data_IF_958700556835
#
_entry.id   IF_958700556835
#
_cell.length_a   1.000
_cell.length_b   1.000
_cell.length_c   1.000
_cell.angle_alpha   90.00
_cell.angle_beta   90.00
_cell.angle_gamma   90.00
#
_symmetry.space_group_name_H-M   'P 1'
#
loop_
_entity.id
_entity.type
_entity.pdbx_description
1 polymer ?
#
# COMPACT_ATOMS: atom_id res chain seq x y z
N UNK A 1 -22.18 -54.15 13.82
CA UNK A 1 -22.24 -54.79 12.25
C UNK A 1 -23.73 -55.04 11.83
N UNK A 2 -24.77 -55.57 12.70
CA UNK A 2 -26.12 -56.02 12.00
C UNK A 2 -26.95 -54.59 11.04
N UNK A 3 -26.29 -53.26 12.30
CA UNK A 3 -26.84 -51.98 11.00
C UNK A 3 -26.48 -52.09 9.77
N UNK A 4 -25.36 -52.58 9.39
CA UNK A 4 -24.66 -52.02 8.12
C UNK A 4 -25.46 -53.37 7.16
N UNK A 5 -25.64 -54.18 7.77
CA UNK A 5 -26.01 -55.70 6.91
C UNK A 5 -27.79 -55.36 6.08
N UNK A 6 -28.03 -54.49 7.10
CA UNK A 6 -29.70 -54.34 7.33
C UNK A 6 -29.86 -52.88 5.99
N UNK A 7 -28.71 -52.25 6.06
CA UNK A 7 -28.79 -50.87 4.73
C UNK A 7 -28.81 -51.49 3.59
N UNK A 8 -27.57 -52.72 3.74
CA UNK A 8 -26.91 -53.75 2.31
C UNK A 8 -28.72 -54.57 1.30
N UNK A 9 -29.50 -54.74 2.48
CA UNK A 9 -30.19 -55.46 2.04
C UNK A 9 -31.36 -54.34 1.73
N UNK A 10 -31.59 -53.39 2.50
CA UNK A 10 -32.38 -52.57 1.82
C UNK A 10 -31.69 -52.10 0.40
N UNK A 11 -30.78 -51.43 0.23
CA UNK A 11 -30.43 -51.12 -1.17
C UNK A 11 -30.38 -51.89 -2.26
N UNK A 12 -30.59 -53.44 -1.85
CA UNK A 12 -30.26 -54.58 -2.86
C UNK A 12 -32.00 -54.65 -3.32
N UNK A 13 -32.78 -54.47 -2.73
CA UNK A 13 -34.35 -54.71 -3.01
C UNK A 13 -35.16 -53.48 -3.30
N UNK A 14 -35.00 -52.74 -3.85
CA UNK A 14 -34.79 -51.53 -4.50
C UNK A 14 -34.91 -51.30 -5.90
N UNK A 15 -35.61 -51.54 -7.04
CA UNK A 15 -35.64 -51.50 -8.27
C UNK A 15 -36.37 -49.64 -8.17
N UNK A 16 -34.97 -49.36 -8.61
CA UNK A 16 -35.18 -47.95 -8.86
C UNK A 16 -36.24 -47.68 -10.27
N UNK A 17 -37.22 -47.31 -10.79
CA UNK A 17 -37.49 -46.63 -11.68
C UNK A 17 -36.62 -45.88 -11.94
N UNK A 18 -36.96 -44.94 -13.41
CA UNK A 18 -36.39 -43.75 -13.65
C UNK A 18 -37.21 -42.48 -12.86
N UNK A 19 -38.36 -42.80 -12.61
CA UNK A 19 -39.32 -41.69 -12.02
C UNK A 19 -38.48 -41.55 -10.49
N UNK A 20 -38.43 -42.58 -9.24
CA UNK A 20 -37.56 -42.36 -8.33
C UNK A 20 -36.18 -42.31 -8.62
N UNK A 21 -35.62 -42.83 -9.33
CA UNK A 21 -34.28 -41.69 -9.40
C UNK A 21 -33.85 -40.34 -9.95
N UNK A 22 -34.81 -39.57 -11.11
CA UNK A 22 -34.80 -38.01 -10.96
C UNK A 22 -35.30 -37.61 -9.35
N UNK A 23 -36.37 -38.18 -9.16
CA UNK A 23 -37.09 -37.32 -7.71
C UNK A 23 -35.44 -37.09 -6.73
N UNK A 24 -35.07 -38.76 -6.86
CA UNK A 24 -33.86 -38.44 -5.44
C UNK A 24 -32.68 -37.46 -5.84
N UNK A 25 -32.35 -37.45 -7.45
CA UNK A 25 -32.10 -36.52 -7.95
C UNK A 25 -32.00 -35.24 -7.50
N UNK A 26 -33.40 -34.91 -8.28
CA UNK A 26 -33.70 -33.48 -7.82
C UNK A 26 -33.72 -33.40 -6.38
N UNK A 27 -34.33 -34.26 -5.51
CA UNK A 27 -33.99 -33.92 -4.05
C UNK A 27 -32.84 -33.57 -3.47
N UNK A 28 -31.82 -34.21 -3.80
CA UNK A 28 -30.22 -34.37 -3.61
C UNK A 28 -29.60 -33.05 -4.40
N UNK A 29 -29.78 -32.83 -5.34
CA UNK A 29 -30.03 -31.36 -6.27
C UNK A 29 -30.18 -29.82 -5.69
N UNK A 30 -31.82 -29.96 -4.56
CA UNK A 30 -32.36 -29.25 -4.18
C UNK A 30 -31.53 -28.86 -2.54
N UNK A 31 -31.58 -30.02 -1.98
CA UNK A 31 -30.78 -29.80 -0.58
C UNK A 31 -29.54 -29.47 -0.90
N UNK A 32 -28.66 -29.58 -1.59
CA UNK A 32 -27.32 -29.31 -2.19
C UNK A 32 -27.30 -27.47 -2.42
N UNK A 33 -28.28 -26.98 -3.50
CA UNK A 33 -28.57 -25.99 -3.51
C UNK A 33 -28.95 -25.34 -2.30
N UNK A 34 -29.76 -25.30 -1.08
CA UNK A 34 -30.00 -25.18 -0.06
C UNK A 34 -28.93 -24.70 1.05
N UNK A 35 -28.11 -26.17 1.13
CA UNK A 35 -27.16 -25.90 1.83
C UNK A 35 -25.46 -25.11 1.43
N UNK A 36 -25.84 -24.65 0.44
CA UNK A 36 -24.77 -23.50 -0.28
C UNK A 36 -25.27 -22.50 -0.29
N UNK A 37 -26.81 -22.42 -0.43
CA UNK A 37 -27.39 -21.15 -0.16
C UNK A 37 -27.13 -20.66 1.63
N UNK A 38 -27.42 -21.17 2.51
CA UNK A 38 -26.94 -21.15 3.74
C UNK A 38 -25.60 -21.24 4.22
N UNK A 39 -25.03 -21.83 3.63
CA UNK A 39 -23.24 -21.61 3.82
C UNK A 39 -22.72 -19.99 3.22
N UNK A 40 -23.83 -19.54 2.06
CA UNK A 40 -23.08 -18.69 1.50
C UNK A 40 -23.47 -17.11 2.26
N UNK A 41 -25.45 -17.46 2.89
CA UNK A 41 -25.65 -16.32 4.04
C UNK A 41 -25.06 -16.34 5.65
N UNK A 42 -24.50 -17.84 5.82
CA UNK A 42 -23.60 -17.61 6.98
C UNK A 42 -22.13 -16.88 6.84
N UNK A 43 -21.84 -17.41 5.43
CA UNK A 43 -20.72 -16.84 5.70
C UNK A 43 -21.12 -15.44 5.39
N UNK A 44 -21.46 -14.70 4.27
CA UNK A 44 -22.13 -13.33 4.46
C UNK A 44 -22.12 -12.13 5.69
N UNK A 45 -23.22 -13.06 6.77
CA UNK A 45 -23.03 -12.67 7.91
C UNK A 45 -21.66 -12.50 9.05
N UNK A 46 -20.75 -13.29 9.08
CA UNK A 46 -19.62 -13.27 9.27
C UNK A 46 -18.97 -12.29 9.24
N UNK A 47 -18.90 -11.93 7.63
CA UNK A 47 -17.89 -11.09 7.26
C UNK A 47 -18.11 -9.34 7.11
N UNK A 48 -19.95 -9.47 7.36
CA UNK A 48 -20.39 -8.05 7.56
C UNK A 48 -20.34 -7.71 9.19
N UNK A 49 -19.96 -8.66 10.33
CA UNK A 49 -20.05 -8.53 11.55
C UNK A 49 -18.37 -8.30 11.76
N UNK A 50 -17.72 -8.84 11.11
CA UNK A 50 -16.09 -8.65 10.97
C UNK A 50 -15.85 -7.34 10.63
N UNK A 51 -16.36 -6.67 9.61
CA UNK A 51 -16.47 -5.25 8.63
C UNK A 51 -17.35 -4.63 10.32
N UNK A 52 -17.82 -4.59 10.48
CA UNK A 52 -18.56 -3.68 11.84
C UNK A 52 -18.18 -3.47 12.71
N UNK A 53 -17.23 -4.82 13.63
CA UNK A 53 -16.42 -4.53 14.79
C UNK A 53 -14.98 -3.68 14.20
N UNK A 54 -14.38 -4.08 13.02
CA UNK A 54 -13.24 -3.10 12.65
C UNK A 54 -13.62 -1.67 12.25
N UNK A 55 -15.02 -1.33 12.16
CA UNK A 55 -15.61 0.03 11.85
C UNK A 55 -15.68 0.38 13.39
N UNK A 56 -16.80 -0.21 14.57
CA UNK A 56 -16.43 0.40 15.39
C UNK A 56 -15.31 0.30 16.48
N UNK A 57 -14.13 -0.19 16.47
CA UNK A 57 -13.31 0.36 16.89
C UNK A 57 -12.25 1.11 16.25
N UNK A 58 -12.55 1.53 14.58
CA UNK A 58 -12.17 2.96 14.55
C UNK A 58 -12.59 4.23 14.77
N UNK A 59 -14.23 3.88 15.00
CA UNK A 59 -14.66 4.94 15.41
C UNK A 59 -14.65 5.74 16.93
N UNK A 60 -14.46 4.30 17.82
CA UNK A 60 -13.90 4.48 19.08
C UNK A 60 -12.62 5.12 19.13
N UNK A 61 -11.24 5.00 18.52
CA UNK A 61 -10.37 5.19 18.62
C UNK A 61 -10.37 7.23 18.10
N UNK A 62 -10.96 7.32 16.87
CA UNK A 62 -11.51 9.11 16.11
C UNK A 62 -11.99 9.32 17.61
N UNK A 63 -12.88 8.77 18.30
CA UNK A 63 -13.93 9.73 19.52
C UNK A 63 -13.00 10.04 20.54
N UNK A 64 -12.34 8.78 20.85
CA UNK A 64 -11.06 9.00 22.13
C UNK A 64 -10.01 10.00 21.85
N UNK A 65 -9.57 10.13 20.46
CA UNK A 65 -8.61 10.77 20.08
C UNK A 65 -9.25 12.49 20.16
N UNK A 66 -10.09 12.25 19.45
CA UNK A 66 -11.08 13.85 19.41
C UNK A 66 -10.78 14.37 20.90
N UNK A 67 -11.52 13.37 21.99
CA UNK A 67 -11.28 13.87 23.14
C UNK A 67 -10.16 14.62 23.90
N UNK A 68 -9.24 13.45 23.42
CA UNK A 68 -7.98 14.28 23.78
C UNK A 68 -7.43 15.49 23.58
N UNK A 69 -7.62 15.64 22.31
CA UNK A 69 -7.18 16.66 21.93
C UNK A 69 -8.40 17.90 22.40
N UNK A 70 -9.51 17.96 22.29
CA UNK A 70 -10.20 19.04 23.44
C UNK A 70 -9.54 19.12 24.50
N UNK A 71 -9.24 18.09 25.47
CA UNK A 71 -8.91 18.45 26.82
C UNK A 71 -7.49 18.76 26.90
N UNK A 72 -6.46 18.46 25.51
CA UNK A 72 -5.03 19.61 25.51
C UNK A 72 -5.40 21.13 25.14
N UNK A 73 -6.50 21.43 24.04
CA UNK A 73 -6.89 22.48 23.93
C UNK A 73 -7.52 23.45 25.14
N UNK A 74 -8.29 23.32 25.87
CA UNK A 74 -8.69 23.50 27.22
C UNK A 74 -7.74 23.99 28.07
N UNK A 75 -6.74 23.04 28.37
CA UNK A 75 -5.52 22.89 28.99
C UNK A 75 -4.19 24.09 28.38
N UNK A 76 -4.51 24.09 26.94
CA UNK A 76 -3.65 24.90 26.33
C UNK A 76 -3.93 25.59 25.45
N UNK A 77 -4.73 27.23 25.50
CA UNK A 77 -5.38 27.68 24.91
C UNK A 77 -4.55 28.80 24.02
N UNK A 78 -2.99 28.94 24.68
CA UNK A 78 -2.43 29.69 23.75
C UNK A 78 -1.74 28.67 22.36
N UNK A 79 -1.58 27.69 22.14
CA UNK A 79 -0.78 26.92 21.42
C UNK A 79 -1.39 27.28 20.00
N UNK A 80 -0.38 27.78 19.47
CA UNK A 80 -0.76 28.24 18.08
C UNK A 80 -0.46 27.24 17.34
N UNK A 81 -1.61 26.12 17.26
CA UNK A 81 -1.89 25.39 15.88
C UNK A 81 -1.34 25.72 14.28
N UNK A 82 -1.82 26.69 14.02
CA UNK A 82 -1.56 27.29 12.81
C UNK A 82 -0.37 27.34 12.10
N UNK A 83 0.60 28.33 13.30
CA UNK A 83 1.94 28.35 13.27
C UNK A 83 2.59 26.89 12.81
N UNK A 84 2.58 25.65 13.75
CA UNK A 84 3.18 24.65 14.17
C UNK A 84 2.48 24.10 12.22
N UNK A 85 1.71 23.82 12.30
CA UNK A 85 1.26 23.52 11.09
C UNK A 85 1.78 23.98 9.59
N UNK A 86 2.31 25.18 9.90
CA UNK A 86 2.83 25.68 8.77
C UNK A 86 4.39 25.83 8.24
N UNK A 87 5.04 25.19 9.66
CA UNK A 87 6.94 24.58 9.29
C UNK A 87 6.89 23.74 8.69
N UNK A 88 7.88 23.53 7.95
CA UNK A 88 8.96 22.09 7.32
C UNK A 88 9.10 21.27 8.47
N UNK A 89 9.37 19.84 7.80
CA UNK A 89 9.90 19.22 9.19
C UNK A 89 11.06 19.55 10.01
N UNK A 90 12.02 20.44 9.09
CA UNK A 90 13.69 20.52 9.50
C UNK A 90 13.26 21.62 10.49
N UNK A 91 12.19 22.53 10.06
CA UNK A 91 12.09 23.71 11.10
C UNK A 91 11.44 23.53 12.44
N UNK A 92 10.36 22.08 12.32
CA UNK A 92 9.73 21.78 13.13
C UNK A 92 10.52 20.95 14.21
N UNK A 93 11.55 19.99 13.60
CA UNK A 93 12.09 19.54 14.20
C UNK A 93 13.51 20.20 15.00
N UNK A 94 14.20 21.14 14.48
CA UNK A 94 14.76 22.49 15.20
C UNK A 94 14.28 22.57 16.54
N UNK A 95 12.91 22.96 16.31
CA UNK A 95 12.27 23.81 17.12
C UNK A 95 12.16 22.94 18.12
N UNK A 96 11.95 21.81 18.23
CA UNK A 96 11.42 20.48 19.02
C UNK A 96 12.60 19.92 19.67
N UNK A 97 13.56 20.58 19.54
CA UNK A 97 15.07 20.06 20.56
C UNK A 97 15.74 21.01 20.88
N UNK A 98 15.46 22.74 20.36
CA UNK A 98 15.57 23.80 21.05
C UNK A 98 14.39 23.80 22.06
N UNK A 99 13.37 23.37 22.54
CA UNK A 99 12.96 23.12 23.11
C UNK A 99 11.60 24.48 23.39
N UNK A 100 11.29 25.29 21.93
CA UNK A 100 10.39 26.37 21.79
C UNK A 100 9.15 25.67 21.19
N UNK A 101 9.29 24.21 20.82
CA UNK A 101 8.03 23.60 20.89
C UNK A 101 8.21 22.34 22.24
N UNK A 102 6.92 21.68 22.19
CA UNK A 102 6.56 21.04 22.81
C UNK A 102 5.94 19.59 22.13
N UNK A 103 6.43 18.18 22.00
CA UNK A 103 6.21 17.17 21.59
C UNK A 103 4.54 17.30 21.87
N UNK A 104 3.60 17.68 22.59
CA UNK A 104 2.63 17.30 22.77
C UNK A 104 2.03 18.38 22.07
N UNK A 105 2.58 19.89 22.15
CA UNK A 105 1.75 21.07 21.09
C UNK A 105 1.69 20.44 19.45
N UNK A 106 3.33 19.82 19.10
CA UNK A 106 3.27 19.46 17.59
C UNK A 106 1.92 18.28 17.51
N UNK A 107 1.73 17.22 18.47
CA UNK A 107 1.71 16.22 18.64
C UNK A 107 -0.35 16.12 18.76
N UNK A 108 -0.83 17.13 19.37
CA UNK A 108 -2.18 17.84 19.21
C UNK A 108 -2.85 18.58 18.41
N UNK A 109 -1.95 19.57 18.00
CA UNK A 109 -2.00 20.24 16.74
C UNK A 109 -2.42 19.57 15.34
N UNK A 110 -1.69 18.74 15.36
CA UNK A 110 -1.46 17.71 13.79
C UNK A 110 -2.23 16.52 14.43
N UNK A 111 -2.93 16.04 15.40
CA UNK A 111 -4.11 14.97 15.63
C UNK A 111 -5.56 15.59 15.35
N UNK A 112 -5.41 16.88 15.75
CA UNK A 112 -6.69 17.99 15.80
C UNK A 112 -6.84 18.21 13.89
N UNK A 113 -5.76 18.17 13.15
CA UNK A 113 -6.27 18.46 11.40
C UNK A 113 -6.10 17.10 11.03
N UNK A 114 -5.71 15.72 11.56
CA UNK A 114 -6.16 15.00 10.77
C UNK A 114 -7.60 14.29 11.48
N UNK A 115 -7.77 14.54 12.45
CA UNK A 115 -9.31 14.34 12.57
C UNK A 115 -10.22 14.83 11.78
N UNK A 116 -10.13 16.34 11.52
CA UNK A 116 -10.64 17.14 10.87
C UNK A 116 -10.77 16.91 8.85
N UNK A 117 -9.77 16.00 8.77
CA UNK A 117 -9.63 16.05 7.16
C UNK A 117 -9.54 14.29 7.12
N UNK A 118 -9.75 13.64 8.02
CA UNK A 118 -10.40 12.35 8.21
C UNK A 118 -11.82 12.51 8.00
N UNK A 119 -12.97 13.49 8.65
CA UNK A 119 -14.06 13.23 8.24
C UNK A 119 -14.49 13.72 6.71
N UNK A 120 -13.77 14.35 6.18
CA UNK A 120 -13.86 15.10 4.69
C UNK A 120 -13.32 14.21 3.65
N UNK A 121 -11.99 13.77 3.83
CA UNK A 121 -11.50 12.39 2.64
C UNK A 121 -11.24 10.95 3.03
N UNK A 122 -11.79 10.39 4.36
CA UNK A 122 -11.98 9.15 4.90
C UNK A 122 -10.27 8.83 4.54
N UNK A 123 -9.16 9.36 4.95
CA UNK A 123 -7.78 8.59 4.91
C UNK A 123 -7.19 7.98 6.06
N UNK A 124 -7.71 7.92 7.11
CA UNK A 124 -7.29 7.20 8.22
C UNK A 124 -8.26 5.45 8.62
N UNK A 125 -7.54 4.57 8.46
CA UNK A 125 -8.58 3.36 9.15
C UNK A 125 -8.63 3.38 10.79
N UNK A 126 -7.37 4.00 11.54
CA UNK A 126 -7.60 4.17 13.17
C UNK A 126 -6.63 5.13 13.97
N UNK A 127 -6.88 5.86 14.78
CA UNK A 127 -5.34 6.30 15.39
C UNK A 127 -5.04 4.97 16.40
N UNK A 128 -3.73 5.44 16.44
CA UNK A 128 -2.80 4.47 17.52
C UNK A 128 -2.88 5.37 18.86
N UNK A 129 -3.58 4.84 19.58
CA UNK A 129 -4.29 5.42 20.71
C UNK A 129 -2.69 5.41 21.50
N UNK A 130 -2.18 3.98 21.36
CA UNK A 130 -0.34 4.02 22.28
C UNK A 130 0.38 5.26 22.18
N UNK A 131 -0.09 6.60 21.23
CA UNK A 131 1.06 7.47 20.56
C UNK A 131 0.52 8.11 22.11
N UNK A 132 -0.53 8.34 22.69
CA UNK A 132 -0.84 8.83 23.46
C UNK A 132 0.40 8.52 24.88
N UNK A 133 0.73 7.50 24.69
CA UNK A 133 1.68 6.77 26.17
C UNK A 133 2.86 6.94 25.52
N UNK A 134 3.40 6.56 24.78
CA UNK A 134 4.36 7.24 24.12
C UNK A 134 4.63 8.40 23.86
N UNK A 135 3.88 9.50 23.55
CA UNK A 135 3.85 11.02 24.01
C UNK A 135 4.54 11.18 25.35
N UNK A 136 4.14 10.86 26.60
CA UNK A 136 4.62 10.86 27.92
C UNK A 136 5.87 10.72 28.13
N UNK A 137 6.82 9.50 27.17
CA UNK A 137 7.69 9.26 27.32
C UNK A 137 9.38 9.13 26.22
N UNK A 138 8.52 9.98 25.27
CA UNK A 138 9.31 10.38 24.22
C UNK A 138 10.52 11.29 24.52
N UNK A 139 10.40 12.35 25.46
CA UNK A 139 11.83 12.51 26.39
C UNK A 139 12.66 12.29 26.36
N UNK A 140 12.61 10.92 26.61
CA UNK A 140 13.76 9.58 26.20
C UNK A 140 14.16 9.16 25.41
N UNK A 141 13.88 9.79 24.30
CA UNK A 141 14.52 9.82 22.98
C UNK A 141 15.07 11.35 22.12
N UNK A 142 15.50 12.14 22.64
CA UNK A 142 15.31 13.90 22.64
C UNK A 142 16.62 13.74 21.72
N UNK A 143 17.67 12.79 21.62
CA UNK A 143 18.65 12.53 20.44
C UNK A 143 18.18 11.88 19.21
N UNK A 144 17.10 11.73 19.21
CA UNK A 144 16.60 11.01 17.79
C UNK A 144 16.36 12.33 17.04
N UNK A 145 16.94 11.69 15.50
CA UNK A 145 16.36 12.82 14.38
C UNK A 145 15.04 13.07 14.24
N UNK A 146 13.85 12.10 14.95
CA UNK A 146 12.36 12.72 14.21
C UNK A 146 12.21 13.03 15.77
N UNK A 147 12.76 13.38 17.13
CA UNK A 147 12.03 13.60 18.44
C UNK A 147 11.01 14.44 18.34
N UNK A 148 9.76 13.73 18.25
CA UNK A 148 8.23 14.25 18.75
C UNK A 148 7.60 14.64 17.34
N UNK A 149 8.23 14.40 16.69
CA UNK A 149 6.87 14.23 15.11
C UNK A 149 6.44 13.23 15.23
N UNK A 150 4.88 13.43 15.07
CA UNK A 150 3.84 12.76 14.68
C UNK A 150 3.77 12.22 13.19
N UNK A 151 4.13 10.80 13.14
CA UNK A 151 4.47 9.92 11.97
C UNK A 151 3.10 9.02 11.34
N UNK A 152 2.52 9.51 10.14
CA UNK A 152 1.40 8.72 9.77
C UNK A 152 2.11 7.40 9.22
N UNK A 153 1.03 6.69 9.50
CA UNK A 153 2.03 4.57 8.71
C UNK A 153 0.94 4.31 8.05
N UNK A 154 0.90 3.48 6.33
CA UNK A 154 0.06 2.92 5.73
C UNK A 154 -0.51 1.84 6.63
N UNK A 155 -1.85 1.28 6.67
CA UNK A 155 -2.82 0.07 7.23
C UNK A 155 -1.50 -1.20 7.15
N UNK A 156 -1.16 -1.47 6.17
CA UNK A 156 -0.50 -2.50 5.90
C UNK A 156 1.20 -2.86 6.93
N UNK A 157 1.62 -1.27 7.22
CA UNK A 157 2.39 -1.63 8.29
C UNK A 157 2.23 -1.96 9.72
N UNK A 158 3.23 -3.00 10.50
CA UNK A 158 2.52 -3.92 11.37
C UNK A 158 3.16 -2.94 12.36
N UNK A 159 2.06 -3.14 13.27
CA UNK A 159 1.78 -2.04 14.53
C UNK A 159 1.13 -2.82 15.37
N UNK A 160 1.91 -3.03 17.00
CA UNK A 160 1.86 -3.96 17.88
C UNK A 160 -0.21 -3.76 18.24
N UNK A 161 -0.80 -5.15 18.38
CA UNK A 161 -1.86 -5.08 18.98
C UNK A 161 -3.04 -4.28 17.76
N UNK A 162 -2.84 -4.50 16.82
CA UNK A 162 -3.13 -3.70 15.44
C UNK A 162 -3.64 -4.71 14.54
N UNK A 163 -4.69 -4.67 13.54
CA UNK A 163 -4.76 -5.49 12.19
C UNK A 163 -4.10 -4.55 11.52
N UNK A 164 -3.36 -5.95 10.16
CA UNK A 164 -2.35 -5.84 8.92
C UNK A 164 -3.93 -5.96 7.86
N UNK A 165 -5.33 -5.36 7.67
CA UNK A 165 -6.33 -6.33 7.27
C UNK A 165 -5.92 -6.18 5.66
N UNK A 166 -5.30 -5.20 5.37
CA UNK A 166 -5.47 -4.90 3.90
C UNK A 166 -6.11 -4.95 2.86
N UNK A 167 -7.13 -4.26 3.94
CA UNK A 167 -8.74 -4.32 2.79
C UNK A 167 -9.39 -5.42 2.58
N UNK A 168 -8.62 -6.85 2.89
CA UNK A 168 -9.45 -7.77 3.03
C UNK A 168 -10.16 -8.42 4.53
N UNK A 169 -11.12 -8.92 4.37
CA UNK A 169 -11.64 -9.21 5.37
C UNK A 169 -11.19 -10.71 6.15
N UNK A 170 -10.56 -11.33 5.91
CA UNK A 170 -9.75 -12.60 6.25
C UNK A 170 -8.64 -12.17 7.12
N UNK A 171 -7.99 -11.02 6.76
CA UNK A 171 -7.36 -10.31 7.89
C UNK A 171 -7.50 -9.75 9.05
N UNK A 172 -8.90 -9.62 9.19
CA UNK A 172 -9.45 -8.71 10.05
C UNK A 172 -9.66 -9.88 11.74
N UNK A 173 -9.69 -9.03 13.15
CA UNK A 173 -9.14 -9.36 13.99
C UNK A 173 -8.48 -10.76 14.39
N UNK A 174 -7.04 -10.21 13.64
CA UNK A 174 -5.80 -10.53 13.72
C UNK A 174 -4.82 -9.76 14.15
N UNK A 175 -4.71 -9.06 15.30
CA UNK A 175 -3.52 -8.34 15.50
C UNK A 175 -2.52 -9.05 15.35
N UNK A 176 -1.16 -8.19 15.18
CA UNK A 176 -0.51 -8.15 15.16
C UNK A 176 0.55 -8.26 16.54
N UNK A 177 1.67 -8.95 16.46
CA UNK A 177 1.98 -9.58 18.07
C UNK A 177 2.95 -8.19 18.61
N UNK A 178 3.78 -7.75 17.50
CA UNK A 178 5.08 -6.91 17.46
C UNK A 178 4.84 -5.59 16.26
N UNK A 179 5.31 -4.86 16.64
CA UNK A 179 5.86 -3.47 15.97
C UNK A 179 6.87 -3.89 14.64
N UNK A 180 7.00 -3.65 13.56
CA UNK A 180 7.81 -4.00 12.39
C UNK A 180 9.36 -3.40 13.00
N UNK A 181 10.14 -3.56 12.65
CA UNK A 181 11.60 -3.19 12.64
C UNK A 181 11.45 -1.34 11.73
N UNK A 182 10.65 -1.16 11.20
CA UNK A 182 10.71 0.33 10.84
C UNK A 182 9.71 1.27 12.19
N UNK A 183 8.91 0.36 12.00
CA UNK A 183 7.79 1.12 13.26
C UNK A 183 8.99 1.22 14.90
N UNK A 184 9.87 0.28 15.27
CA UNK A 184 10.79 0.36 15.82
C UNK A 184 11.59 1.03 16.19
N UNK A 185 12.47 1.32 14.58
CA UNK A 185 13.49 2.21 13.97
C UNK A 185 12.91 3.71 14.75
N UNK A 186 11.51 3.75 14.00
CA UNK A 186 10.90 5.42 14.29
C UNK A 186 11.12 5.71 15.69
N UNK A 187 10.07 4.90 16.79
CA UNK A 187 9.72 5.44 18.13
C UNK A 187 11.72 5.33 18.41
N UNK A 188 12.48 4.46 18.19
CA UNK A 188 14.08 4.62 18.79
C UNK A 188 14.23 6.19 18.67
N UNK A 189 13.91 6.84 17.30
CA UNK A 189 14.06 8.21 16.48
C UNK A 189 13.53 9.28 16.99
N UNK A 190 12.83 9.07 18.74
CA UNK A 190 11.89 9.88 19.02
C UNK A 190 10.64 10.39 18.25
N UNK A 191 10.80 9.31 16.90
CA UNK A 191 8.86 9.86 16.38
C UNK A 191 7.88 8.92 16.76
N UNK A 192 6.77 9.83 16.77
CA UNK A 192 5.40 8.76 17.35
C UNK A 192 4.39 8.44 16.32
N UNK A 193 4.32 7.27 15.58
CA UNK A 193 3.34 6.95 15.11
C UNK A 193 2.10 6.94 15.30
N UNK A 194 1.24 7.81 14.94
CA UNK A 194 -0.11 8.20 15.91
C UNK A 194 -1.22 7.96 14.94
N UNK A 195 -1.51 7.47 13.38
CA UNK A 195 -2.88 6.87 13.01
C UNK A 195 -2.05 5.91 11.69
N UNK A 196 -3.26 5.00 11.63
CA UNK A 196 -2.86 4.39 9.95
C UNK A 196 -4.03 4.60 9.01
N UNK A 197 -3.37 4.69 7.87
CA UNK A 197 -3.66 5.47 6.89
C UNK A 197 -4.73 4.31 6.27
N UNK A 198 -5.52 4.68 5.30
CA UNK A 198 -6.32 3.44 4.28
C UNK A 198 -5.43 3.51 3.05
N UNK A 199 -6.21 2.08 2.49
CA UNK A 199 -5.64 1.88 1.30
C UNK A 199 -6.71 0.81 0.27
N UNK A 200 -6.56 0.63 -0.67
CA UNK A 200 -7.20 -0.39 -1.52
C UNK A 200 -7.44 -1.62 -1.42
N UNK A 201 -8.40 -2.34 -1.34
CA UNK A 201 -8.32 -4.12 -1.22
C UNK A 201 -7.10 -4.91 -1.97
N UNK A 202 -6.96 -5.49 -1.08
CA UNK A 202 -5.41 -6.66 -1.11
C UNK A 202 -4.26 -5.93 -1.49
N UNK A 203 -4.44 -4.11 -2.04
CA UNK A 203 -3.10 -3.52 -1.73
C UNK A 203 -2.76 -3.28 -3.63
N UNK A 204 -4.00 -3.49 -4.08
CA UNK A 204 -3.84 -4.08 -5.80
C UNK A 204 -4.52 -3.26 -6.69
N UNK A 205 -4.87 -1.68 -6.41
CA UNK A 205 -4.99 -1.16 -7.17
C UNK A 205 -4.49 0.36 -6.87
N UNK A 206 -4.38 1.20 -8.19
CA UNK A 206 -3.63 2.67 -7.48
C UNK A 206 -5.01 3.98 -7.74
N UNK A 207 -6.02 3.37 -7.13
CA UNK A 207 -6.92 3.79 -6.54
C UNK A 207 -7.27 3.37 -4.54
N UNK A 208 -7.81 3.97 -4.06
CA UNK A 208 -7.44 4.17 -2.39
C UNK A 208 -9.55 3.48 -2.05
N UNK A 209 -9.79 2.60 -2.43
CA UNK A 209 -11.28 1.87 -1.86
C UNK A 209 -11.20 0.35 -1.27
N UNK A 210 -11.54 0.09 -0.24
CA UNK A 210 -11.82 -1.58 0.12
C UNK A 210 -13.62 -1.30 0.70
N UNK A 211 -13.83 -2.46 1.27
CA UNK A 211 -15.46 -2.71 1.78
C UNK A 211 -15.07 -2.83 3.36
N UNK A 212 -14.35 -2.60 3.72
CA UNK A 212 -13.98 -2.17 5.33
C UNK A 212 -14.60 -0.79 5.75
N UNK A 213 -13.05 -0.17 4.86
CA UNK A 213 -13.00 1.40 5.77
C UNK A 213 -13.51 2.11 4.29
N UNK A 214 -14.14 2.08 3.64
CA UNK A 214 -14.52 2.60 2.60
C UNK A 214 -13.42 3.76 0.90
N UNK A 215 -14.16 4.47 0.62
CA UNK A 215 -13.40 4.84 -0.13
C UNK A 215 -12.37 6.25 0.55
N UNK A 216 -11.14 6.71 0.24
CA UNK A 216 -10.48 7.70 0.42
C UNK A 216 -10.12 8.55 -0.83
N UNK A 217 -10.74 10.12 -0.42
CA UNK A 217 -10.93 11.17 -2.01
C UNK A 217 -9.84 11.73 -1.74
N UNK A 218 -9.60 13.06 -2.72
CA UNK A 218 -8.39 13.77 -2.88
C UNK A 218 -8.70 14.50 -2.36
N UNK A 219 -7.41 15.29 -1.34
CA UNK A 219 -7.35 16.71 -1.20
C UNK A 219 -7.78 17.65 -1.85
N UNK A 220 -7.02 18.00 -3.01
CA UNK A 220 -7.15 18.97 -3.84
C UNK A 220 -8.71 18.96 -4.90
N UNK A 221 -9.49 17.53 -4.68
CA UNK A 221 -10.76 17.86 -5.74
C UNK A 221 -11.11 16.18 -5.24
N UNK A 222 -12.55 16.50 -3.92
CA UNK A 222 -13.14 15.03 -3.71
C UNK A 222 -13.58 13.86 -4.90
N UNK A 223 -13.76 14.53 -5.66
CA UNK A 223 -14.32 13.89 -7.40
C UNK A 223 -13.28 13.06 -7.71
N UNK A 224 -11.90 13.19 -6.82
CA UNK A 224 -10.39 12.48 -7.86
C UNK A 224 -10.33 11.46 -7.02
N UNK A 225 -9.22 10.37 -7.49
CA UNK A 225 -9.09 9.21 -6.76
C UNK A 225 -7.51 10.25 -5.78
N UNK A 226 -7.26 9.59 -4.93
CA UNK A 226 -6.07 10.02 -4.01
C UNK A 226 -5.05 8.97 -4.42
N UNK A 227 -5.13 7.99 -5.10
CA UNK A 227 -4.04 7.25 -5.84
C UNK A 227 -4.01 6.23 -4.70
N UNK A 228 -2.98 5.33 -4.83
CA UNK A 228 -3.11 4.08 -4.21
C UNK A 228 -1.62 3.15 -5.00
N UNK A 229 -1.57 1.99 -4.19
CA UNK A 229 -2.15 1.61 -2.80
C UNK A 229 -1.83 2.33 -1.49
N UNK A 230 -0.76 3.43 -1.31
CA UNK A 230 -0.67 4.09 -0.18
C UNK A 230 -1.93 5.51 -0.42
N UNK A 231 -3.54 5.62 -0.50
CA UNK A 231 -3.64 7.09 -0.72
C UNK A 231 -4.10 7.68 0.31
N UNK A 232 -4.52 7.02 1.80
CA UNK A 232 -4.62 7.25 2.53
C UNK A 232 -3.53 7.96 2.76
N UNK A 233 -2.27 7.57 3.32
CA UNK A 233 -0.74 8.67 2.83
C UNK A 233 -0.83 9.83 2.42
N UNK A 234 -1.21 9.78 1.01
CA UNK A 234 -1.15 10.39 -0.22
C UNK A 234 -2.17 11.96 0.46
N UNK A 235 -3.31 11.64 1.00
CA UNK A 235 -4.72 12.73 1.11
C UNK A 235 -4.93 13.01 2.47
N UNK A 236 -3.79 12.39 3.38
CA UNK A 236 -3.62 12.56 4.93
C UNK A 236 -2.25 14.21 5.05
N UNK A 237 -1.24 13.40 4.39
CA UNK A 237 -0.27 14.44 3.78
C UNK A 237 -0.20 15.37 3.22
N UNK A 238 -1.11 15.67 1.98
CA UNK A 238 -1.62 16.34 1.05
C UNK A 238 -2.75 17.38 1.78
N UNK A 239 -3.36 17.15 2.39
CA UNK A 239 -4.45 17.88 3.35
C UNK A 239 -4.03 18.49 4.48
N UNK A 240 -2.54 18.30 5.04
CA UNK A 240 -1.75 18.72 5.92
C UNK A 240 -2.00 17.94 7.04
N UNK A 241 -1.98 17.03 7.40
CA UNK A 241 -2.85 15.92 8.40
C UNK A 241 -1.46 15.30 9.04
N UNK A 242 -0.39 15.32 8.30
CA UNK A 242 0.77 14.74 8.57
C UNK A 242 1.95 15.17 7.76
N UNK A 243 3.20 16.02 8.49
CA UNK A 243 3.78 15.66 7.73
C UNK A 243 5.06 15.31 7.26
N UNK A 244 4.77 13.89 7.14
CA UNK A 244 5.72 12.70 7.14
C UNK A 244 4.79 11.28 7.78
N UNK A 245 4.95 10.37 6.28
CA UNK A 245 4.20 9.19 6.73
C UNK A 245 5.45 8.17 5.66
N UNK A 246 4.78 6.61 6.13
CA UNK A 246 5.62 5.50 5.33
C UNK A 246 4.52 5.00 4.85
N UNK A 247 4.90 4.70 3.12
CA UNK A 247 4.04 3.92 1.69
C UNK A 247 4.77 2.95 1.81
N UNK A 248 4.26 1.94 1.10
CA UNK A 248 4.37 0.89 0.50
C UNK A 248 5.05 1.11 -1.19
N UNK A 249 5.69 0.45 -1.89
CA UNK A 249 5.21 0.57 -3.27
C UNK A 249 6.64 -1.05 -4.49
N UNK A 250 5.68 -1.47 -4.73
CA UNK A 250 5.77 -2.56 -5.99
C UNK A 250 5.49 -2.11 -7.37
N UNK A 251 4.84 -1.07 -7.48
CA UNK A 251 4.15 -0.77 -8.64
C UNK A 251 4.06 0.82 -8.98
N UNK A 252 4.46 1.54 -7.97
CA UNK A 252 4.18 2.97 -8.32
C UNK A 252 3.38 3.07 -6.85
N UNK A 253 2.96 2.79 -6.00
CA UNK A 253 2.00 2.79 -4.74
C UNK A 253 2.66 4.12 -3.46
N UNK A 254 3.88 4.59 -3.63
CA UNK A 254 4.63 5.71 -2.78
C UNK A 254 3.84 6.80 -3.85
N UNK A 255 4.62 6.57 -5.41
CA UNK A 255 4.68 7.72 -6.27
C UNK A 255 3.61 8.27 -6.80
N UNK A 256 2.71 7.38 -7.08
CA UNK A 256 1.46 8.03 -7.46
C UNK A 256 0.67 8.24 -6.84
N UNK A 257 0.38 8.05 -5.20
CA UNK A 257 -0.44 8.94 -4.07
C UNK A 257 0.30 10.61 -4.09
N UNK A 258 1.67 9.98 -3.92
CA UNK A 258 2.47 11.53 -3.56
C UNK A 258 2.29 12.60 -4.75
N UNK A 259 2.18 12.17 -6.66
CA UNK A 259 2.09 13.18 -7.67
C UNK A 259 0.30 13.18 -7.82
N UNK A 260 -0.64 12.39 -7.08
CA UNK A 260 -2.22 13.14 -7.49
C UNK A 260 -2.64 13.77 -5.99
N UNK A 261 -2.02 13.71 -4.84
CA UNK A 261 -2.11 14.76 -4.14
C UNK A 261 -1.18 15.79 -3.79
N UNK A 262 -0.05 15.82 -4.60
CA UNK A 262 0.44 16.94 -4.81
C UNK A 262 2.06 17.22 -3.65
N UNK A 263 2.20 15.91 -3.39
CA UNK A 263 3.59 15.64 -2.70
C UNK A 263 5.01 14.90 -2.93
N UNK A 264 5.43 14.88 -1.82
CA UNK A 264 6.81 14.60 -2.62
C UNK A 264 6.72 12.93 -1.56
N UNK A 265 7.26 12.13 -2.68
CA UNK A 265 7.34 10.43 -2.18
C UNK A 265 7.82 9.46 -2.65
N UNK A 266 9.58 8.77 -1.77
CA UNK A 266 10.49 8.38 -2.14
C UNK A 266 10.35 6.98 -2.10
N UNK A 267 10.69 5.58 -3.27
CA UNK A 267 10.74 4.55 -3.38
C UNK A 267 11.80 4.16 -3.05
N UNK A 268 12.25 3.74 -2.01
CA UNK A 268 14.07 3.19 -1.93
C UNK A 268 14.43 1.99 -2.55
N UNK A 269 15.61 1.59 -2.61
CA UNK A 269 15.83 0.11 -3.92
C UNK A 269 15.30 -0.85 -2.63
N UNK A 270 14.81 -2.24 -3.10
CA UNK A 270 14.53 -2.93 -2.47
C UNK A 270 15.63 -3.19 -1.43
N UNK A 271 15.34 -3.88 -0.31
CA UNK A 271 16.48 -4.02 0.57
C UNK A 271 16.96 -2.71 1.30
N UNK A 272 17.01 -1.91 0.89
CA UNK A 272 17.64 -0.80 1.83
C UNK A 272 16.94 -0.45 2.49
N UNK A 273 15.64 -0.74 3.08
CA UNK A 273 15.02 -0.80 4.51
C UNK A 273 14.36 -2.04 4.91
N UNK A 274 14.09 -2.41 6.25
CA UNK A 274 13.59 -3.40 6.52
C UNK A 274 12.08 -3.62 5.72
N UNK A 275 11.60 -4.21 4.70
CA UNK A 275 10.55 -4.44 4.43
C UNK A 275 10.39 -6.24 4.02
N UNK A 276 9.11 -6.66 4.69
CA UNK A 276 8.89 -8.18 4.23
C UNK A 276 7.95 -8.30 3.05
N UNK A 277 8.59 -8.83 1.94
CA UNK A 277 7.77 -8.53 1.32
C UNK A 277 8.03 -9.41 -0.31
N UNK A 278 6.61 -9.50 -1.00
CA UNK A 278 7.82 -10.83 -2.16
C UNK A 278 8.16 -9.56 -3.63
N UNK A 279 8.73 -10.18 -4.20
CA UNK A 279 9.43 -9.16 -5.03
C UNK A 279 9.86 -8.18 -4.45
N UNK A 280 10.68 -7.01 -5.64
CA UNK A 280 11.11 -6.03 -5.10
C UNK A 280 10.32 -4.56 -4.69
N UNK A 281 8.81 -5.26 -3.87
CA UNK A 281 8.36 -4.04 -3.22
C UNK A 281 9.55 -3.23 -2.25
N UNK A 282 9.23 -2.59 -1.85
CA UNK A 282 9.97 -1.45 -1.01
C UNK A 282 9.15 -0.39 -0.23
N UNK A 283 9.54 -0.43 0.91
CA UNK A 283 8.56 0.72 1.99
C UNK A 283 9.41 2.29 1.91
N UNK A 284 9.02 3.04 2.25
CA UNK A 284 9.55 4.65 1.75
C UNK A 284 8.88 5.85 2.27
N UNK A 285 9.43 7.10 2.48
CA UNK A 285 8.97 7.98 3.30
C UNK A 285 8.05 8.74 2.20
N UNK A 286 6.86 9.29 2.56
CA UNK A 286 6.21 10.60 1.87
C UNK A 286 5.93 11.38 2.90
N UNK A 287 6.44 13.17 2.17
CA UNK A 287 6.38 13.75 2.77
C UNK A 287 6.01 15.51 2.08
N UNK A 288 5.83 16.15 2.04
CA UNK A 288 5.42 17.56 1.84
C UNK A 288 6.50 18.09 0.89
N UNK A 289 7.91 17.30 0.98
CA UNK A 289 9.00 18.34 0.29
C UNK A 289 9.77 17.24 0.65
N UNK A 290 11.39 17.49 -0.34
CA UNK A 290 12.48 16.17 -0.44
C UNK A 290 12.96 16.11 0.87
N UNK A 291 13.13 17.33 1.07
CA UNK A 291 14.45 17.32 2.60
C UNK A 291 13.76 16.54 3.88
N UNK A 292 12.81 16.36 3.69
CA UNK A 292 11.53 15.63 4.88
C UNK A 292 11.99 14.32 4.53
N UNK A 293 12.12 13.84 3.39
CA UNK A 293 12.08 12.42 2.66
C UNK A 293 13.61 12.08 3.31
N UNK A 294 14.71 13.15 3.02
CA UNK A 294 15.87 12.58 3.27
C UNK A 294 16.50 12.56 4.40
N UNK A 295 15.56 13.42 5.05
CA UNK A 295 16.19 13.36 7.17
C UNK A 295 15.18 12.02 7.24
N UNK A 296 14.01 11.44 7.00
CA UNK A 296 13.69 10.47 7.08
C UNK A 296 14.59 9.34 6.94
N UNK A 297 14.87 9.28 5.52
CA UNK A 297 15.84 8.04 5.21
C UNK A 297 17.05 8.16 6.03
N UNK A 298 17.53 9.30 6.65
CA UNK A 298 18.55 9.03 7.45
C UNK A 298 18.46 8.78 8.54
N UNK A 299 17.19 9.10 9.59
CA UNK A 299 16.81 8.67 10.78
C UNK A 299 16.59 7.05 10.60
N UNK A 300 15.82 6.67 9.72
CA UNK A 300 15.82 5.25 9.19
C UNK A 300 16.89 4.25 9.02
N UNK A 301 18.07 5.02 8.18
CA UNK A 301 19.22 4.17 8.12
C UNK A 301 20.33 4.14 9.00
N UNK A 302 20.37 3.83 10.44
CA UNK A 302 21.04 3.80 11.38
C UNK A 302 21.13 2.06 12.00
N UNK A 303 22.35 1.94 13.25
CA UNK A 303 22.73 1.15 13.78
C UNK A 303 21.61 0.34 14.30
N UNK A 304 20.75 1.10 14.32
CA UNK A 304 19.71 0.58 15.52
C UNK A 304 18.74 -0.93 14.22
N UNK A 305 18.43 0.33 13.26
CA UNK A 305 17.70 -1.12 12.06
C UNK A 305 18.56 -2.30 11.56
N UNK A 306 20.09 -1.56 11.53
CA UNK A 306 21.13 -3.10 11.13
C UNK A 306 21.52 -4.10 12.04
N UNK A 307 20.95 -3.10 13.37
CA UNK A 307 21.12 -4.41 14.28
C UNK A 307 19.72 -5.60 14.48
N UNK A 308 18.62 -4.85 14.16
CA UNK A 308 17.41 -5.14 14.35
C UNK A 308 16.92 -6.35 13.20
N UNK A 309 17.21 -5.89 12.36
CA UNK A 309 17.68 -6.95 10.73
C UNK A 309 18.81 -6.95 10.30
N UNK A 310 19.53 -8.40 10.21
CA UNK A 310 21.03 -8.99 9.58
C UNK A 310 20.89 -8.86 7.92
N UNK A 311 19.62 -8.82 7.58
CA UNK A 311 19.20 -8.53 5.99
C UNK A 311 19.12 -7.50 4.77
N UNK A 312 19.36 -6.10 6.29
CA UNK A 312 19.71 -5.21 5.46
C UNK A 312 21.13 -4.69 5.55
N UNK A 313 21.75 -4.29 4.73
CA UNK A 313 22.73 -4.14 4.09
C UNK A 313 23.25 -2.94 4.89
N UNK A 314 23.93 -2.63 5.88
CA UNK A 314 24.75 -1.28 6.86
C UNK A 314 25.02 -0.12 6.39
N UNK A 315 24.08 -0.13 5.51
CA UNK A 315 24.58 1.12 4.57
C UNK A 315 23.86 2.42 4.94
N UNK A 316 24.61 3.66 5.63
CA UNK A 316 24.07 4.56 6.30
C UNK A 316 23.51 5.51 5.28
N UNK A 317 22.93 6.50 5.43
CA UNK A 317 22.81 7.78 4.87
C UNK A 317 24.06 8.58 4.24
N UNK A 318 23.85 8.78 2.97
CA UNK A 318 25.40 9.79 3.02
C UNK A 318 24.81 11.39 2.14
N UNK A 319 25.06 11.90 3.36
CA UNK A 319 24.63 13.22 3.60
C UNK A 319 25.67 13.94 2.27
N UNK A 320 26.71 13.59 2.40
CA UNK A 320 27.81 14.46 1.48
C UNK A 320 27.24 14.16 -0.06
N UNK A 321 26.75 12.95 -0.41
CA UNK A 321 26.22 13.12 -1.74
C UNK A 321 24.70 13.71 -1.81
N UNK A 322 23.92 13.90 -1.08
CA UNK A 322 22.71 14.32 -0.72
C UNK A 322 23.11 16.37 -0.95
N UNK A 323 24.04 16.44 -0.04
CA UNK A 323 23.90 17.44 -0.76
C UNK A 323 24.75 18.45 -1.53
N UNK A 324 25.58 17.58 -2.32
CA UNK A 324 26.17 17.67 -3.34
C UNK A 324 25.45 18.46 -4.39
N UNK A 325 26.59 19.51 -4.90
CA UNK A 325 25.59 20.51 -5.96
C UNK A 325 26.03 20.43 -7.37
N UNK A 326 27.03 19.75 -7.50
CA UNK A 326 27.64 19.35 -8.56
C UNK A 326 26.77 19.04 -10.35
N UNK A 327 27.26 19.62 -11.31
CA UNK A 327 26.70 19.58 -12.42
C UNK A 327 26.16 18.11 -12.64
N UNK A 328 24.88 17.98 -13.04
CA UNK A 328 24.45 16.44 -13.55
C UNK A 328 24.30 16.23 -14.61
N UNK A 329 24.81 14.50 -14.95
CA UNK A 329 23.75 14.47 -16.93
C UNK A 329 22.78 13.29 -16.23
N UNK A 330 21.68 13.79 -16.83
CA UNK A 330 20.00 13.59 -16.34
C UNK A 330 19.72 12.83 -18.00
N UNK A 331 19.46 11.55 -17.57
CA UNK A 331 18.63 10.97 -18.75
C UNK A 331 17.01 11.21 -18.36
N UNK A 332 16.80 11.21 -19.88
CA UNK A 332 14.96 11.71 -20.02
C UNK A 332 14.52 11.38 -20.99
N UNK A 333 13.36 10.98 -20.51
CA UNK A 333 12.25 10.63 -21.37
C UNK A 333 10.75 11.30 -21.33
N UNK A 334 10.37 11.64 -22.57
CA UNK A 334 8.72 12.04 -22.29
C UNK A 334 7.47 11.44 -22.78
N UNK A 335 7.97 10.27 -22.99
CA UNK A 335 6.74 8.97 -23.28
C UNK A 335 7.79 7.92 -23.36
N UNK A 336 7.14 7.05 -22.62
CA UNK A 336 7.72 5.26 -22.54
C UNK A 336 7.22 4.09 -23.53
N UNK A 337 6.82 4.79 -24.38
CA UNK A 337 6.37 4.23 -25.83
C UNK A 337 4.99 2.96 -25.51
N UNK A 338 4.79 3.07 -23.88
CA UNK A 338 3.52 2.36 -23.73
C UNK A 338 2.25 2.90 -23.30
N UNK A 339 2.65 4.10 -22.17
CA UNK A 339 1.60 5.10 -22.16
C UNK A 339 1.58 6.67 -22.68
N UNK A 340 0.15 6.77 -23.32
CA UNK A 340 0.66 8.63 -23.98
C UNK A 340 0.60 9.74 -22.46
N UNK A 341 1.31 9.61 -22.01
CA UNK A 341 1.62 11.13 -21.30
C UNK A 341 0.56 11.90 -21.76
N UNK A 342 -0.43 12.46 -20.71
CA UNK A 342 -1.06 13.62 -21.00
C UNK A 342 -0.59 14.82 -21.20
N UNK A 343 -1.06 15.88 -21.85
CA UNK A 343 -0.49 17.25 -22.06
C UNK A 343 0.18 18.18 -20.60
N UNK A 344 -0.36 18.04 -19.87
CA UNK A 344 0.23 18.09 -18.50
C UNK A 344 1.39 17.14 -18.17
N UNK A 345 1.82 16.10 -18.24
CA UNK A 345 3.21 15.47 -17.83
C UNK A 345 3.73 15.63 -18.83
N UNK A 346 3.65 16.26 -19.78
CA UNK A 346 4.41 15.95 -20.96
C UNK A 346 5.09 17.53 -20.63
N UNK A 347 4.54 18.87 -20.92
CA UNK A 347 4.34 19.88 -20.43
C UNK A 347 5.20 20.22 -18.92
N UNK A 348 4.99 19.29 -17.69
CA UNK A 348 5.94 19.45 -16.56
C UNK A 348 7.08 18.85 -16.85
N UNK A 349 7.66 17.76 -17.58
CA UNK A 349 9.06 17.23 -17.75
C UNK A 349 9.64 18.09 -18.61
N UNK A 350 8.94 19.23 -19.70
CA UNK A 350 9.78 19.61 -20.50
C UNK A 350 10.02 21.13 -19.61
N UNK A 351 9.22 21.90 -18.70
CA UNK A 351 9.98 22.58 -17.93
C UNK A 351 10.62 22.66 -16.81
N UNK A 352 10.85 21.20 -16.32
CA UNK A 352 11.61 20.57 -15.18
C UNK A 352 13.04 20.81 -15.94
N UNK A 353 12.93 19.96 -17.53
CA UNK A 353 13.95 20.06 -18.34
C UNK A 353 14.79 21.35 -17.98
N UNK A 354 13.73 22.36 -18.71
CA UNK A 354 14.62 23.56 -19.23
C UNK A 354 15.26 24.47 -18.14
N UNK A 355 13.86 24.20 -16.66
CA UNK A 355 14.97 24.84 -15.37
C UNK A 355 16.09 24.70 -15.20
N UNK A 356 16.55 23.08 -15.10
CA UNK A 356 17.55 22.29 -14.98
C UNK A 356 18.97 22.21 -16.01
N UNK A 357 18.61 22.50 -17.26
CA UNK A 357 19.54 22.91 -17.97
C UNK A 357 19.97 24.63 -17.98
N UNK A 358 19.10 25.05 -17.57
CA UNK A 358 19.35 26.41 -17.34
C UNK A 358 20.37 26.67 -16.21
N UNK A 359 20.41 25.65 -14.94
CA UNK A 359 21.29 25.55 -13.76
C UNK A 359 22.14 24.76 -14.17
N UNK A 360 22.71 24.45 -15.32
CA UNK A 360 24.07 23.98 -15.97
C UNK A 360 24.17 22.38 -15.91
N UNK A 361 23.09 21.62 -15.54
CA UNK A 361 23.28 20.48 -15.51
C UNK A 361 22.91 19.67 -17.51
N UNK A 362 23.22 18.81 -17.65
CA UNK A 362 23.37 18.28 -18.99
C UNK A 362 22.49 17.07 -19.40
N UNK A 363 21.39 17.09 -20.28
CA UNK A 363 20.39 16.01 -20.43
C UNK A 363 20.88 15.11 -21.80
N UNK A 364 20.48 14.20 -20.94
CA UNK A 364 20.77 12.63 -22.49
C UNK A 364 19.28 12.13 -22.94
N UNK A 365 19.19 11.79 -24.38
CA UNK A 365 17.62 11.37 -24.32
C UNK A 365 18.37 9.89 -24.09
N UNK A 366 17.38 9.68 -23.01
CA UNK A 366 16.92 7.80 -22.70
C UNK A 366 15.78 7.58 -23.61
N UNK A 367 16.35 6.13 -23.73
CA UNK A 367 15.50 5.17 -25.21
C UNK A 367 14.85 4.21 -23.75
N UNK A 368 13.53 4.21 -23.12
CA UNK A 368 13.29 3.19 -22.06
C UNK A 368 13.28 1.64 -22.77
N UNK A 369 13.76 0.46 -21.75
CA UNK A 369 13.29 -0.84 -22.06
C UNK A 369 11.76 -1.44 -23.04
N UNK A 370 12.11 -2.34 -23.64
CA UNK A 370 11.32 -2.51 -24.60
C UNK A 370 9.95 -2.96 -23.92
N UNK A 371 9.13 -1.67 -23.32
CA UNK A 371 8.05 -2.08 -22.06
C UNK A 371 6.86 -2.94 -22.79
N UNK A 372 6.57 -2.73 -24.02
CA UNK A 372 5.92 -3.83 -24.74
C UNK A 372 5.91 -5.72 -23.81
N UNK A 373 6.94 -5.99 -23.62
CA UNK A 373 7.68 -6.72 -23.38
C UNK A 373 7.92 -7.24 -21.44
N UNK A 374 8.32 -6.20 -21.25
CA UNK A 374 8.91 -6.25 -19.88
C UNK A 374 7.57 -6.15 -18.94
N UNK A 375 6.11 -5.05 -19.83
CA UNK A 375 5.09 -5.15 -18.46
C UNK A 375 4.73 -6.27 -18.59
N UNK A 376 3.84 -7.28 -19.67
CA UNK A 376 3.39 -8.29 -19.33
C UNK A 376 4.13 -9.21 -18.97
N UNK A 377 5.50 -9.47 -19.55
CA UNK A 377 6.18 -10.77 -19.66
C UNK A 377 7.11 -11.03 -18.22
N UNK A 378 7.88 -9.82 -17.76
CA UNK A 378 8.24 -9.47 -16.06
C UNK A 378 7.60 -9.10 -15.33
N UNK A 379 7.04 -8.03 -15.21
CA UNK A 379 6.19 -7.24 -14.34
C UNK A 379 4.94 -8.05 -13.49
N UNK A 380 4.10 -7.74 -14.60
CA UNK A 380 2.31 -8.70 -14.64
C UNK A 380 2.55 -10.05 -14.29
N UNK A 381 3.33 -11.02 -14.94
CA UNK A 381 3.51 -12.36 -15.03
C UNK A 381 4.32 -12.83 -13.78
N UNK A 382 4.80 -11.99 -13.53
CA UNK A 382 6.02 -12.15 -12.41
C UNK A 382 5.08 -11.56 -11.28
N UNK A 383 4.45 -10.53 -11.45
CA UNK A 383 3.80 -10.13 -9.42
C UNK A 383 2.66 -11.10 -9.59
N UNK A 384 1.79 -11.72 -10.92
CA UNK A 384 0.67 -12.76 -10.19
C UNK A 384 1.23 -14.18 -11.32
N UNK A 385 2.77 -14.87 -10.75
CA UNK A 385 3.11 -15.90 -11.13
C UNK A 385 2.26 -16.95 -11.00
N UNK A 386 1.47 -17.21 -9.69
CA UNK A 386 0.69 -18.52 -9.76
C UNK A 386 -0.90 -18.24 -10.14
N UNK A 387 -0.93 -17.36 -11.37
CA UNK A 387 -2.29 -17.03 -12.11
C UNK A 387 -3.37 -16.41 -10.87
N UNK A 388 -3.15 -15.64 -9.98
CA UNK A 388 -3.88 -14.84 -9.43
C UNK A 388 -4.57 -15.82 -8.39
N UNK A 389 -3.79 -16.85 -8.22
CA UNK A 389 -4.83 -18.34 -7.00
C UNK A 389 -4.31 -17.84 -5.76
N UNK A 390 -3.53 -17.16 -4.73
CA UNK A 390 -3.53 -16.60 -3.60
C UNK A 390 -4.08 -15.39 -3.63
N UNK A 391 -3.91 -14.40 -3.96
CA UNK A 391 -5.05 -13.27 -4.74
C UNK A 391 -6.22 -13.57 -4.03
N UNK A 392 -6.78 -14.45 -5.17
CA UNK A 392 -8.31 -14.54 -4.93
C UNK A 392 -8.73 -15.23 -3.95
N UNK A 393 -7.75 -16.11 -3.31
CA UNK A 393 -7.72 -16.93 -1.53
C UNK A 393 -8.19 -15.81 -0.51
N UNK A 394 -7.46 -14.89 -1.01
CA UNK A 394 -7.61 -13.65 0.55
C UNK A 394 -8.72 -12.89 -0.17
N UNK A 395 -9.36 -13.00 -1.10
CA UNK A 395 -10.37 -12.40 -1.63
C UNK A 395 -11.73 -13.13 -1.18
N UNK A 396 -11.70 -14.40 -1.25
CA UNK A 396 -12.49 -15.53 -0.71
C UNK A 396 -13.49 -15.11 0.10
N UNK A 397 -15.12 -15.35 0.06
CA UNK A 397 -16.08 -14.85 0.77
C UNK A 397 -16.46 -13.69 1.71
N UNK A 398 -15.65 -12.71 0.76
CA UNK A 398 -15.91 -11.02 1.14
C UNK A 398 -16.56 -10.60 0.00
N UNK A 399 -17.10 -9.06 -0.19
CA UNK A 399 -17.20 -8.08 -0.50
C UNK A 399 -15.84 -7.49 -1.61
N UNK A 400 -16.26 -7.66 -2.75
CA UNK A 400 -14.88 -7.54 -3.73
C UNK A 400 -15.29 -5.71 -3.78
N UNK A 401 -14.34 -5.07 -3.30
CA UNK A 401 -14.28 -3.27 -3.74
C UNK A 401 -15.04 -2.87 -5.36
N UNK A 402 -15.75 -2.05 -5.49
CA UNK A 402 -16.17 -1.76 -7.28
C UNK A 402 -14.79 -1.20 -7.53
N UNK A 403 -13.75 -0.67 -6.93
CA UNK A 403 -12.58 -0.69 -7.76
C UNK A 403 -11.80 -1.48 -8.41
N UNK A 404 -11.89 -2.77 -7.61
CA UNK A 404 -11.14 -3.80 -7.36
C UNK A 404 -12.10 -5.02 -8.73
N UNK A 405 -13.65 -5.09 -9.08
CA UNK A 405 -14.96 -5.87 -9.37
C UNK A 405 -14.21 -6.44 -11.02
N UNK A 406 -13.77 -5.42 -11.93
CA UNK A 406 -13.66 -4.96 -13.14
C UNK A 406 -11.95 -6.34 -13.36
N UNK A 407 -11.01 -5.89 -12.73
CA UNK A 407 -9.75 -6.99 -12.35
C UNK A 407 -10.47 -8.07 -11.72
N UNK A 408 -10.95 -8.47 -10.93
CA UNK A 408 -11.09 -10.01 -10.15
C UNK A 408 -11.99 -10.54 -11.25
N UNK A 409 -12.85 -9.88 -11.75
CA UNK A 409 -13.45 -10.90 -12.95
C UNK A 409 -12.51 -11.66 -13.68
N UNK A 410 -11.53 -10.57 -14.42
CA UNK A 410 -10.71 -11.64 -15.45
C UNK A 410 -9.78 -12.84 -14.44
N UNK A 411 -9.32 -12.03 -13.06
CA UNK A 411 -8.74 -12.99 -12.81
C UNK A 411 -9.72 -14.43 -12.51
N UNK A 412 -10.73 -14.69 -11.95
CA UNK A 412 -11.48 -15.77 -12.26
C UNK A 412 -11.40 -16.96 -12.68
N UNK A 413 -11.35 -16.35 -14.54
CA UNK A 413 -11.31 -17.17 -15.45
C UNK A 413 -10.46 -18.00 -15.81
N UNK A 414 -11.25 -19.34 -16.11
CA UNK A 414 -10.27 -20.55 -16.35
C UNK A 414 -8.89 -20.31 -17.25
N UNK A 415 -7.70 -20.51 -16.67
CA UNK A 415 -6.64 -20.54 -17.86
C UNK A 415 -7.03 -20.99 -19.29
N UNK A 416 -7.44 -21.62 -19.60
CA UNK A 416 -7.88 -22.48 -21.17
C UNK A 416 -8.30 -20.90 -21.48
N UNK A 417 -9.64 -20.09 -20.87
CA UNK A 417 -10.41 -19.40 -21.64
C UNK A 417 -9.61 -18.06 -22.02
N UNK A 418 -8.62 -17.49 -20.67
CA UNK A 418 -7.57 -16.84 -20.95
C UNK A 418 -6.67 -16.96 -21.90
N UNK A 419 -6.33 -17.87 -22.19
CA UNK A 419 -5.44 -18.25 -23.62
C UNK A 419 -6.06 -18.04 -24.80
N UNK A 420 -7.40 -18.76 -24.88
CA UNK A 420 -8.75 -18.14 -26.11
C UNK A 420 -8.71 -16.71 -26.08
N UNK A 421 -9.04 -15.99 -25.15
CA UNK A 421 -9.28 -14.86 -25.08
C UNK A 421 -8.15 -13.64 -26.06
N UNK A 422 -7.11 -14.12 -25.16
CA UNK A 422 -5.60 -13.86 -25.33
C UNK A 422 -5.17 -14.07 -26.95
N UNK A 423 -5.65 -15.40 -27.67
CA UNK A 423 -5.52 -15.59 -28.65
C UNK A 423 -6.39 -14.49 -29.62
N UNK A 424 -7.74 -14.39 -29.23
CA UNK A 424 -8.22 -13.74 -30.29
C UNK A 424 -7.65 -12.52 -30.34
N UNK A 425 -8.32 -11.74 -29.00
CA UNK A 425 -7.04 -10.39 -28.94
C UNK A 425 -6.06 -9.93 -29.69
N UNK A 426 -5.14 -11.09 -30.17
CA UNK A 426 -3.72 -10.41 -30.32
C UNK A 426 -3.84 -9.77 -32.00
N UNK A 427 -4.25 -9.77 -32.88
CA UNK A 427 -4.57 -9.07 -34.15
C UNK A 427 -5.26 -7.79 -33.37
N UNK A 428 -6.27 -7.35 -32.59
CA UNK A 428 -6.71 -6.23 -32.69
C UNK A 428 -6.34 -5.18 -31.32
N UNK A 429 -5.76 -6.01 -30.67
CA UNK A 429 -5.16 -5.45 -29.28
C UNK A 429 -4.15 -6.28 -28.73
N UNK A 430 -2.79 -6.15 -29.20
CA UNK A 430 -1.66 -6.72 -28.90
C UNK A 430 -1.56 -6.31 -27.27
N UNK A 431 -1.53 -5.63 -26.69
CA UNK A 431 -1.38 -4.84 -25.44
C UNK A 431 -2.26 -5.72 -24.43
N UNK A 432 -3.49 -6.03 -24.79
CA UNK A 432 -4.84 -6.50 -23.98
C UNK A 432 -4.64 -8.13 -24.12
N UNK A 433 -4.46 -8.16 -25.49
CA UNK A 433 -3.57 -9.99 -25.50
C UNK A 433 -2.88 -10.57 -24.62
N UNK A 434 -1.53 -9.41 -24.85
CA UNK A 434 -0.47 -9.53 -23.27
C UNK A 434 -0.56 -9.50 -22.09
N UNK A 435 -1.44 -8.75 -21.99
CA UNK A 435 -1.89 -8.94 -20.38
C UNK A 435 -2.46 -9.77 -19.81
N UNK A 436 -3.37 -9.99 -20.90
CA UNK A 436 -4.21 -11.27 -20.24
C UNK A 436 -3.54 -12.61 -20.47
N UNK A 437 -2.74 -13.00 -21.20
CA UNK A 437 -1.93 -14.12 -21.01
C UNK A 437 -1.17 -14.17 -19.80
N UNK A 438 -0.48 -12.96 -19.25
CA UNK A 438 0.12 -12.92 -17.65
C UNK A 438 -0.75 -13.69 -17.17
N UNK A 439 -2.01 -13.16 -17.68
CA UNK A 439 -2.82 -13.57 -15.83
C UNK A 439 -3.04 -15.22 -15.80
N UNK A 440 -2.37 -15.79 -16.84
CA UNK A 440 -2.31 -17.30 -16.53
C UNK A 440 -1.10 -17.71 -15.76
N UNK A 441 -0.57 -16.91 -15.22
CA UNK A 441 0.69 -16.68 -14.52
C UNK A 441 2.39 -17.77 -14.94
N UNK A 442 3.24 -17.99 -14.59
CA UNK A 442 4.39 -18.52 -15.14
C UNK A 442 4.27 -20.28 -15.02
N UNK A 443 3.29 -20.68 -14.41
CA UNK A 443 2.54 -22.28 -14.53
C UNK A 443 3.05 -23.17 -13.50
N UNK A 444 4.89 -23.19 -14.07
CA UNK A 444 5.57 -23.87 -12.52
C UNK A 444 7.20 -23.35 -12.11
N UNK A 445 7.27 -24.06 -10.88
CA UNK A 445 8.43 -23.25 -10.79
C UNK A 445 9.78 -23.29 -11.21
N UNK A 446 10.05 -23.86 -12.35
CA UNK A 446 11.40 -24.17 -13.08
C UNK A 446 11.48 -22.35 -14.16
N UNK A 447 9.63 -22.26 -14.29
CA UNK A 447 9.25 -21.40 -15.01
C UNK A 447 9.70 -19.66 -14.02
N UNK A 448 9.23 -20.31 -12.88
CA UNK A 448 9.33 -18.99 -12.09
C UNK A 448 10.60 -18.32 -12.00
N UNK A 449 11.55 -19.77 -11.92
CA UNK A 449 13.37 -19.62 -11.97
C UNK A 449 14.10 -18.71 -13.31
N UNK A 450 13.14 -19.14 -14.26
CA UNK A 450 13.54 -18.70 -15.70
C UNK A 450 13.29 -17.12 -15.80
N UNK A 451 12.53 -16.77 -15.32
CA UNK A 451 11.22 -15.38 -15.06
C UNK A 451 12.52 -14.63 -14.11
N UNK A 452 12.80 -15.14 -13.08
CA UNK A 452 13.27 -14.21 -12.57
C UNK A 452 14.74 -13.76 -12.66
N UNK A 453 15.61 -15.29 -13.43
CA UNK A 453 16.44 -15.11 -14.35
C UNK A 453 16.87 -13.97 -15.21
N UNK A 454 15.40 -14.15 -16.01
CA UNK A 454 15.31 -12.81 -17.13
C UNK A 454 15.34 -11.43 -16.54
N UNK A 455 14.46 -11.33 -15.29
CA UNK A 455 14.81 -10.12 -14.83
C UNK A 455 16.55 -9.70 -14.24
N UNK A 456 17.10 -10.13 -14.18
CA UNK A 456 18.50 -9.97 -13.09
C UNK A 456 19.34 -9.61 -14.50
N UNK A 457 19.30 -10.21 -15.61
CA UNK A 457 19.59 -9.54 -16.74
C UNK A 457 19.85 -8.22 -17.58
N UNK A 458 17.98 -8.11 -17.32
CA UNK A 458 17.89 -6.78 -17.69
C UNK A 458 18.78 -5.42 -17.44
N UNK A 459 19.28 -5.27 -16.32
CA UNK A 459 19.96 -3.84 -15.61
C UNK A 459 21.35 -4.48 -16.18
N UNK A 460 21.52 -5.75 -16.92
CA UNK A 460 23.05 -5.89 -17.59
C UNK A 460 23.38 -5.05 -18.70
N UNK A 461 22.48 -4.80 -19.53
CA UNK A 461 22.31 -4.78 -20.92
C UNK A 461 21.88 -3.13 -21.15
N UNK A 462 22.59 -2.25 -20.06
CA UNK A 462 21.86 -1.06 -20.38
C UNK A 462 22.16 -0.28 -20.95
N UNK A 463 21.07 0.82 -21.20
CA UNK A 463 21.42 2.05 -21.83
C UNK A 463 21.60 3.15 -20.75
N UNK A 464 21.91 3.26 -19.36
CA UNK A 464 22.22 3.48 -18.79
C UNK A 464 23.68 3.65 -18.36
N UNK A 465 24.33 2.42 -18.36
CA UNK A 465 26.03 2.72 -18.68
C UNK A 465 26.41 3.36 -20.09
N UNK A 466 25.74 3.32 -21.53
CA UNK A 466 26.03 4.04 -22.80
C UNK A 466 26.18 5.46 -22.24
N UNK A 467 25.20 5.93 -21.38
CA UNK A 467 25.24 7.26 -21.13
C UNK A 467 26.03 7.66 -19.96
N UNK A 468 27.04 6.70 -19.46
CA UNK A 468 27.89 7.39 -18.45
C UNK A 468 29.36 7.45 -19.34
N UNK A 469 29.63 7.04 -20.38
CA UNK A 469 30.01 7.00 -21.54
C UNK A 469 30.17 8.73 -22.25
#
# INVERSE_FOLDING_TARGET
MQALQNIQHFLKGVKMDNQTAALLTGVACAVGSVVVLVKKISSHRKAEEKIMRAKSRREESLQRAEQAVLRYKESHPTTDSFFILALSLSELTKQLKEGSLTPEDVFYSYMEKTLALNKKLNCCTEVLLESLDQLKTVGSNKDGLLYGVPVSIKENVAFKDHDCSCGVIINLDQPVEKDSVLVQVLKKQGAIPFVKTNLPQALLSYDCSNPIYGQTVNPHNPQKTSGGSSGGEGALIGGGGSLLGIGTDIGGSIRIPASFCGICGFKPTAGRLRWVSFMSSSAGPMARDVDSLALCMQALLCDHMFSLDPTVPPLPFNMEIYRSSRPLRIGYLENDGYTQPSPSMARGVREVKALLEQAGHTFVPYCPLKMNEIVPELWLRGLLADGTTSLLQKLKGGPVDPCLKPQVFEYRLPKWLKKIISFLLKPVSPRTSARISALCGVGSVPELWKQHAAVEVLPADDAWSRMKA
#
